data_IF_958090307971
#
_entry.id   IF_958090307971
#
_cell.length_a   1.000
_cell.length_b   1.000
_cell.length_c   1.000
_cell.angle_alpha   90.00
_cell.angle_beta   90.00
_cell.angle_gamma   90.00
#
_symmetry.space_group_name_H-M   'P 1'
#
loop_
_entity.id
_entity.type
_entity.pdbx_description
1 polymer ?
#
# COMPACT_ATOMS: atom_id res chain seq x y z
N UNK A 1 -22.98 5.03 8.60
CA UNK A 1 -22.85 6.65 9.26
C UNK A 1 -22.97 7.86 9.28
N UNK A 2 -24.03 7.83 8.08
CA UNK A 2 -24.72 9.42 8.17
C UNK A 2 -25.59 9.60 9.11
N UNK A 3 -26.22 8.30 9.55
CA UNK A 3 -27.69 8.32 10.33
C UNK A 3 -27.20 8.04 11.67
N UNK A 4 -25.93 8.10 11.96
CA UNK A 4 -25.38 7.28 12.87
C UNK A 4 -24.10 8.35 13.58
N UNK A 5 -23.98 9.64 13.04
CA UNK A 5 -23.63 10.77 13.69
C UNK A 5 -22.01 10.61 13.41
N UNK A 6 -21.72 10.43 12.14
CA UNK A 6 -20.58 10.19 11.11
C UNK A 6 -19.52 9.10 12.05
N UNK A 7 -18.23 9.08 10.97
CA UNK A 7 -17.38 7.55 11.34
C UNK A 7 -16.08 7.98 10.61
N UNK A 8 -15.24 7.38 10.84
CA UNK A 8 -14.11 7.34 9.93
C UNK A 8 -13.93 5.96 9.03
N UNK A 9 -13.43 6.65 7.81
CA UNK A 9 -13.31 5.32 6.68
C UNK A 9 -11.85 5.48 6.06
N UNK A 10 -10.91 4.01 6.22
CA UNK A 10 -10.16 4.12 5.52
C UNK A 10 -9.33 3.59 4.92
N UNK A 11 -9.45 3.76 3.77
CA UNK A 11 -8.57 2.89 2.58
C UNK A 11 -7.40 2.81 2.18
N UNK A 12 -7.36 1.65 2.23
CA UNK A 12 -5.84 0.83 1.93
C UNK A 12 -5.51 0.86 0.54
N UNK A 13 -4.01 1.44 0.93
CA UNK A 13 -3.48 1.91 -0.73
C UNK A 13 -1.87 0.83 -0.51
N UNK A 14 -0.81 1.38 -1.56
CA UNK A 14 0.44 0.54 -1.46
C UNK A 14 1.40 1.39 -1.81
N UNK A 15 2.15 1.74 -1.72
CA UNK A 15 3.65 1.98 -2.52
C UNK A 15 3.74 2.12 -3.95
N UNK A 16 3.37 0.93 -4.05
CA UNK A 16 2.76 1.35 -5.51
C UNK A 16 1.85 2.10 -5.90
N UNK A 17 1.16 2.41 -4.91
CA UNK A 17 -0.06 3.68 -5.57
C UNK A 17 0.76 5.28 -5.35
N UNK A 18 1.95 5.11 -5.21
CA UNK A 18 2.25 6.55 -5.43
C UNK A 18 3.87 6.45 -5.82
N UNK A 19 4.34 4.94 -6.02
CA UNK A 19 5.64 4.85 -7.10
C UNK A 19 5.47 4.07 -7.76
N UNK A 20 6.06 3.64 -9.01
CA UNK A 20 6.20 2.65 -9.73
C UNK A 20 6.70 1.49 -8.92
N UNK A 21 6.44 0.43 -9.01
CA UNK A 21 6.86 -0.96 -9.10
C UNK A 21 8.78 -0.64 -9.97
N UNK A 22 9.54 -1.39 -9.01
CA UNK A 22 10.55 -1.93 -8.74
C UNK A 22 10.45 -3.52 -9.69
N UNK A 23 10.29 -3.77 -10.99
CA UNK A 23 10.16 -4.71 -11.67
C UNK A 23 11.46 -5.94 -11.24
N UNK A 24 12.61 -5.82 -10.46
CA UNK A 24 14.33 -5.96 -10.32
C UNK A 24 13.86 -6.59 -9.34
N UNK A 25 12.53 -6.80 -8.40
CA UNK A 25 12.51 -7.51 -7.28
C UNK A 25 11.81 -8.68 -7.83
N UNK A 26 11.22 -8.77 -9.40
CA UNK A 26 10.45 -9.92 -9.64
C UNK A 26 11.46 -10.98 -10.58
N UNK A 27 13.10 -10.81 -10.90
CA UNK A 27 14.04 -11.28 -11.24
C UNK A 27 13.95 -12.84 -10.82
N UNK A 28 13.99 -12.83 -9.57
CA UNK A 28 14.16 -14.21 -8.66
C UNK A 28 13.06 -14.95 -9.56
N UNK A 29 11.24 -14.79 -9.41
CA UNK A 29 10.66 -15.25 -9.85
C UNK A 29 10.79 -15.82 -11.65
N UNK A 30 11.16 -15.00 -12.17
CA UNK A 30 11.54 -14.87 -13.73
C UNK A 30 12.50 -16.06 -14.11
N UNK A 31 13.51 -16.38 -12.92
CA UNK A 31 14.81 -17.15 -13.20
C UNK A 31 13.88 -18.31 -12.89
N UNK A 32 13.12 -18.93 -12.44
CA UNK A 32 12.82 -20.51 -11.96
C UNK A 32 11.36 -20.63 -12.61
N UNK A 33 11.26 -19.71 -14.34
CA UNK A 33 10.10 -19.60 -15.16
C UNK A 33 10.57 -21.58 -15.94
N UNK A 34 10.22 -21.94 -16.40
CA UNK A 34 10.53 -22.94 -17.56
C UNK A 34 10.71 -22.73 -18.55
N UNK A 35 11.40 -23.50 -19.60
CA UNK A 35 11.74 -23.14 -20.48
C UNK A 35 10.85 -22.82 -21.84
N UNK A 36 9.42 -23.70 -21.56
CA UNK A 36 8.44 -23.65 -22.21
C UNK A 36 7.75 -22.29 -21.90
N UNK A 37 7.82 -21.67 -20.41
CA UNK A 37 7.16 -20.36 -20.15
C UNK A 37 7.34 -19.27 -20.56
N UNK A 38 8.89 -19.51 -20.84
CA UNK A 38 9.68 -18.43 -21.70
C UNK A 38 9.66 -18.18 -23.10
N UNK A 39 9.69 -19.74 -23.55
CA UNK A 39 9.25 -18.95 -24.60
C UNK A 39 7.93 -18.71 -24.87
N UNK A 40 6.82 -18.70 -24.47
CA UNK A 40 5.95 -18.30 -24.38
C UNK A 40 5.13 -16.88 -23.97
N UNK A 41 6.84 -16.05 -24.04
CA UNK A 41 6.67 -14.41 -23.28
C UNK A 41 6.52 -14.40 -21.71
N UNK A 42 6.19 -15.48 -20.91
CA UNK A 42 5.75 -15.35 -19.86
C UNK A 42 6.60 -14.93 -18.73
N UNK A 43 6.37 -13.43 -18.43
CA UNK A 43 7.31 -12.84 -17.33
C UNK A 43 6.20 -12.24 -16.22
N UNK A 44 7.11 -12.51 -14.67
CA UNK A 44 6.53 -12.50 -13.82
C UNK A 44 6.51 -10.85 -13.06
N UNK A 45 5.44 -10.02 -13.18
CA UNK A 45 5.61 -8.74 -12.69
C UNK A 45 4.70 -8.25 -11.94
N UNK A 46 5.02 -6.91 -11.23
CA UNK A 46 4.01 -6.58 -10.76
C UNK A 46 2.97 -5.51 -11.86
N UNK A 47 1.80 -6.49 -11.87
CA UNK A 47 0.80 -6.30 -12.77
C UNK A 47 0.44 -4.22 -12.72
N UNK A 48 0.51 -3.86 -13.93
CA UNK A 48 -0.11 -2.28 -14.11
C UNK A 48 -1.08 -1.97 -13.26
N UNK A 49 -2.22 -2.57 -13.50
CA UNK A 49 -3.34 -2.74 -13.05
C UNK A 49 -3.43 -2.69 -11.58
N UNK A 50 -2.44 -3.28 -10.65
CA UNK A 50 -2.37 -3.18 -9.63
C UNK A 50 -1.85 -1.50 -9.27
N UNK A 51 -1.22 -0.84 -9.26
CA UNK A 51 -0.51 0.32 -9.73
C UNK A 51 -1.80 1.83 -10.02
N UNK A 52 -2.47 1.07 -10.86
CA UNK A 52 -3.65 2.00 -11.66
C UNK A 52 -4.43 1.86 -10.33
N UNK A 53 -5.32 0.73 -9.90
CA UNK A 53 -5.53 0.99 -8.55
C UNK A 53 -5.97 1.45 -7.38
N UNK A 54 -3.95 1.06 -6.73
CA UNK A 54 -3.46 2.07 -6.10
C UNK A 54 -3.60 3.25 -5.60
N UNK A 55 -3.32 3.47 -6.96
CA UNK A 55 -3.20 5.15 -7.29
C UNK A 55 -4.61 5.54 -7.25
N UNK A 56 -5.67 5.40 -8.05
CA UNK A 56 -6.97 5.65 -8.24
C UNK A 56 -7.91 5.96 -6.73
N UNK A 57 -7.45 5.05 -5.79
CA UNK A 57 -7.45 4.87 -3.76
C UNK A 57 -6.83 6.41 -3.42
N UNK A 58 -6.25 7.07 -3.72
CA UNK A 58 -6.14 8.11 -3.04
C UNK A 58 -6.11 9.20 -3.45
N UNK A 59 -7.17 9.45 -4.75
CA UNK A 59 -7.98 10.32 -5.51
C UNK A 59 -9.05 9.82 -5.03
N UNK A 60 -9.74 8.73 -4.62
CA UNK A 60 -11.05 8.81 -4.17
C UNK A 60 -11.00 8.57 -2.77
N UNK A 61 -9.77 8.83 -2.04
CA UNK A 61 -10.47 9.38 -0.54
C UNK A 61 -10.41 10.73 -0.45
N UNK A 62 -9.80 11.25 -1.66
CA UNK A 62 -10.10 12.85 -1.16
C UNK A 62 -11.11 13.64 -1.75
N UNK A 63 -11.90 12.81 -2.90
CA UNK A 63 -13.60 12.86 -3.09
C UNK A 63 -14.28 12.52 -2.43
N UNK A 64 -14.11 11.50 -1.78
CA UNK A 64 -15.06 10.58 -0.57
C UNK A 64 -14.62 12.02 0.56
N UNK A 65 -13.63 12.40 1.16
CA UNK A 65 -13.52 13.31 2.53
C UNK A 65 -14.47 14.69 1.93
N UNK A 66 -14.01 14.99 0.96
CA UNK A 66 -14.73 16.41 0.56
C UNK A 66 -16.34 16.09 0.16
N UNK A 67 -16.71 14.76 -0.04
CA UNK A 67 -18.18 14.69 -0.67
C UNK A 67 -19.00 14.49 1.27
N UNK A 68 -18.47 13.83 2.45
CA UNK A 68 -18.78 13.58 3.63
C UNK A 68 -18.42 14.62 5.06
N UNK A 69 -17.76 15.61 4.16
CA UNK A 69 -17.43 16.39 5.52
C UNK A 69 -18.56 16.72 6.23
N UNK A 70 -19.86 17.13 5.72
CA UNK A 70 -20.94 17.56 6.49
C UNK A 70 -21.47 16.45 6.92
N UNK A 71 -21.45 15.20 7.17
CA UNK A 71 -21.69 14.25 7.26
C UNK A 71 -21.17 13.37 8.76
N UNK A 72 -19.49 14.33 8.95
CA UNK A 72 -18.74 14.19 10.07
C UNK A 72 -18.71 12.94 9.99
N UNK A 73 -18.04 11.98 8.61
CA UNK A 73 -17.15 11.27 8.32
C UNK A 73 -15.88 11.66 8.07
N UNK A 74 -14.85 11.63 8.20
CA UNK A 74 -13.83 11.07 8.18
C UNK A 74 -13.04 10.09 7.05
N UNK A 75 -12.53 10.44 5.93
CA UNK A 75 -12.38 9.60 5.01
C UNK A 75 -10.29 9.44 4.54
N UNK A 76 -10.06 8.86 5.06
CA UNK A 76 -8.17 8.80 4.79
C UNK A 76 -8.06 7.58 4.09
N UNK A 77 -6.58 7.43 3.69
CA UNK A 77 -6.08 6.16 3.26
C UNK A 77 -4.44 6.03 4.09
N UNK A 78 -4.37 4.88 4.47
CA UNK A 78 -3.38 4.26 4.91
C UNK A 78 -2.42 3.80 3.55
N UNK A 79 -0.88 3.98 3.22
CA UNK A 79 -0.35 2.96 2.21
C UNK A 79 0.75 2.80 2.78
N UNK A 80 0.39 0.82 2.75
CA UNK A 80 1.39 0.15 2.80
C UNK A 80 2.30 -0.03 2.12
N UNK A 81 4.11 -0.10 2.79
CA UNK A 81 5.12 -1.07 2.19
C UNK A 81 4.31 -2.27 1.98
N UNK A 82 5.73 -3.16 1.65
CA UNK A 82 5.55 -4.60 1.96
C UNK A 82 5.98 -5.13 3.24
N UNK A 83 4.60 -6.15 3.18
CA UNK A 83 4.02 -7.09 4.52
C UNK A 83 4.81 -8.22 3.94
N UNK A 84 5.74 -8.97 5.19
CA UNK A 84 6.28 -9.87 4.99
C UNK A 84 5.21 -11.04 5.54
N UNK A 85 4.99 -12.10 4.13
CA UNK A 85 3.62 -13.25 4.03
C UNK A 85 4.69 -14.50 3.53
N UNK A 86 5.71 -15.13 4.47
CA UNK A 86 6.53 -15.98 3.67
C UNK A 86 6.65 -15.87 2.58
N UNK A 87 7.37 -14.76 2.25
CA UNK A 87 8.05 -14.42 0.73
C UNK A 87 9.50 -15.42 0.20
N UNK A 88 9.90 -15.35 -0.47
CA UNK A 88 10.88 -16.26 -0.80
C UNK A 88 11.97 -15.48 -0.43
N UNK A 89 12.97 -15.61 0.20
CA UNK A 89 14.44 -15.16 0.66
C UNK A 89 14.77 -14.34 0.33
N UNK A 90 15.48 -14.64 -1.19
CA UNK A 90 15.75 -13.75 -2.34
C UNK A 90 15.10 -12.44 -2.29
N UNK A 91 13.77 -12.52 -2.35
CA UNK A 91 12.96 -11.45 -2.51
C UNK A 91 12.75 -10.76 -1.72
N UNK A 92 12.49 -10.84 -0.02
CA UNK A 92 13.08 -10.34 1.27
C UNK A 92 14.41 -9.85 0.63
N UNK A 93 15.39 -10.48 0.64
CA UNK A 93 16.51 -8.98 0.88
C UNK A 93 16.29 -8.87 -0.19
N UNK A 94 16.19 -8.70 -1.70
CA UNK A 94 16.39 -7.69 -2.66
C UNK A 94 15.28 -6.26 -2.25
N UNK A 95 13.99 -7.21 -1.53
CA UNK A 95 13.25 -5.83 -0.80
C UNK A 95 13.93 -5.09 0.13
N UNK A 96 14.07 -6.13 1.42
CA UNK A 96 15.05 -5.00 2.11
C UNK A 96 16.38 -4.06 2.21
N UNK A 97 17.29 -4.42 1.31
CA UNK A 97 18.10 -3.39 0.55
C UNK A 97 17.95 -2.60 0.07
N UNK A 98 16.28 -2.46 -0.36
CA UNK A 98 16.32 -1.00 -0.35
C UNK A 98 15.16 -0.47 -0.01
N UNK A 99 15.00 -0.81 1.39
CA UNK A 99 14.30 -0.44 2.26
C UNK A 99 14.93 0.13 3.43
N UNK A 100 15.19 1.67 3.83
CA UNK A 100 15.79 2.45 4.49
C UNK A 100 15.61 1.33 5.95
N UNK A 101 14.40 1.02 6.43
CA UNK A 101 14.53 0.21 7.90
C UNK A 101 15.12 -1.06 7.62
N UNK A 102 15.36 -2.09 6.19
CA UNK A 102 16.30 -3.05 6.31
C UNK A 102 15.63 -4.11 6.05
N UNK A 103 14.08 -4.26 6.12
CA UNK A 103 13.62 -5.41 6.84
C UNK A 103 12.14 -5.18 5.57
N UNK A 104 10.98 -5.84 5.49
CA UNK A 104 10.02 -5.70 5.12
C UNK A 104 8.96 -5.39 6.86
N UNK A 105 8.08 -5.44 6.25
CA UNK A 105 7.42 -5.33 7.58
C UNK A 105 6.29 -6.50 8.36
N UNK A 106 6.16 -6.47 9.75
CA UNK A 106 5.27 -7.37 9.68
C UNK A 106 3.64 -6.85 10.28
N UNK A 107 2.78 -7.61 9.92
CA UNK A 107 1.61 -7.19 9.62
C UNK A 107 0.78 -6.56 10.67
N UNK A 108 1.36 -6.49 12.13
CA UNK A 108 0.84 -6.11 13.59
C UNK A 108 1.45 -4.44 13.38
N UNK A 109 2.71 -4.31 13.14
CA UNK A 109 2.74 -2.95 12.65
C UNK A 109 2.07 -2.25 12.23
N UNK A 110 0.75 -2.22 11.23
CA UNK A 110 -0.25 -1.54 10.78
C UNK A 110 -1.59 -1.24 11.84
N UNK A 111 -1.22 -1.91 13.06
CA UNK A 111 -2.41 -1.78 13.61
C UNK A 111 -2.41 -0.19 14.30
N UNK A 112 -1.37 -0.13 14.83
CA UNK A 112 -1.18 0.97 15.30
C UNK A 112 -1.64 2.43 14.48
N UNK A 113 -1.27 2.38 13.16
CA UNK A 113 -1.92 3.32 11.97
C UNK A 113 -3.14 3.36 11.81
N UNK A 114 -4.03 1.90 11.53
CA UNK A 114 -5.23 1.79 11.74
C UNK A 114 -5.71 2.30 12.55
N UNK A 115 -5.74 2.11 14.06
CA UNK A 115 -6.30 2.60 14.95
C UNK A 115 -5.98 4.05 15.16
N UNK A 116 -5.07 4.43 14.86
CA UNK A 116 -4.81 5.89 14.50
C UNK A 116 -5.98 6.72 13.89
N UNK A 117 -6.29 6.28 12.42
CA UNK A 117 -6.79 6.72 11.87
C UNK A 117 -8.65 6.32 12.13
N UNK A 118 -8.72 5.77 12.92
CA UNK A 118 -10.11 4.96 13.00
C UNK A 118 -10.54 5.70 14.13
N UNK A 119 -9.71 6.55 15.29
CA UNK A 119 -9.89 7.16 16.74
C UNK A 119 -10.29 8.32 16.39
N UNK A 120 -10.54 9.28 17.70
CA UNK A 120 -10.58 10.81 17.77
C UNK A 120 -8.80 11.28 17.61
N UNK A 121 -7.99 10.35 17.51
CA UNK A 121 -6.55 10.86 17.35
C UNK A 121 -6.44 11.23 16.42
N UNK A 122 -7.29 11.50 15.24
CA UNK A 122 -7.02 11.78 13.97
C UNK A 122 -8.25 12.64 13.38
N UNK A 123 -8.98 13.22 14.44
CA UNK A 123 -10.41 14.08 14.33
C UNK A 123 -10.15 15.32 13.41
N UNK A 124 -8.82 15.98 13.13
CA UNK A 124 -8.77 16.85 12.38
C UNK A 124 -7.99 16.27 10.99
N UNK A 125 -7.98 15.07 10.85
CA UNK A 125 -7.51 14.19 9.64
C UNK A 125 -8.44 13.26 8.46
N UNK A 126 -8.87 14.55 7.50
CA UNK A 126 -9.45 13.81 6.44
C UNK A 126 -9.09 14.16 4.74
N UNK A 127 -9.05 13.22 4.18
CA UNK A 127 -8.90 13.53 2.53
C UNK A 127 -7.23 13.09 2.35
N UNK A 128 -6.53 12.71 3.54
CA UNK A 128 -5.10 12.34 4.04
C UNK A 128 -4.37 10.70 3.55
N UNK A 129 -3.09 10.92 3.51
CA UNK A 129 -2.48 9.75 3.00
C UNK A 129 -1.52 9.74 3.95
N UNK A 130 -1.84 8.54 5.06
CA UNK A 130 -0.76 8.08 5.93
C UNK A 130 0.16 6.97 5.41
N UNK A 131 1.50 7.23 5.09
CA UNK A 131 2.28 6.32 4.53
C UNK A 131 2.95 5.57 5.69
N UNK A 132 3.04 4.25 5.57
CA UNK A 132 3.70 3.27 6.63
C UNK A 132 4.89 2.07 5.56
N UNK A 133 5.99 2.79 5.07
CA UNK A 133 6.69 1.67 4.59
C UNK A 133 8.00 1.87 4.54
N UNK A 134 8.67 2.07 6.13
CA UNK A 134 10.19 1.63 6.29
C UNK A 134 10.66 2.68 6.05
N UNK A 135 10.53 4.07 4.86
CA UNK A 135 10.89 4.52 4.40
C UNK A 135 11.07 4.07 3.06
N UNK A 136 10.72 2.98 2.06
CA UNK A 136 10.82 3.11 0.90
C UNK A 136 10.41 4.52 0.22
N UNK A 137 9.96 4.72 0.14
CA UNK A 137 9.11 5.92 -0.93
C UNK A 137 10.18 7.29 -0.60
N UNK A 138 10.94 7.18 0.05
CA UNK A 138 11.93 8.33 1.24
C UNK A 138 12.28 9.06 0.36
N UNK A 139 13.13 8.13 -0.70
CA UNK A 139 14.29 8.47 -1.92
C UNK A 139 13.94 8.37 -3.02
#
# INVERSE_FOLDING_TARGET
>A
MQRNGGGSIINISSTYGILSPDQRLYKYFNKKLTKQMKQQGIEIEKPIGYSISKSGILNLTRFLATKFAEDKIRVNTLTLGGVYANNPPEFVKDYSEKTPLKRMANKEEYAGPLLFLASEMSSYMTGSNLIVDGGWSAW
#
